data_IF_245932368711
#
_entry.id   IF_245932368711
#
_cell.length_a   1.000
_cell.length_b   1.000
_cell.length_c   1.000
_cell.angle_alpha   90.00
_cell.angle_beta   90.00
_cell.angle_gamma   90.00
#
_symmetry.space_group_name_H-M   'P 1'
#
loop_
_entity.id
_entity.type
_entity.pdbx_description
1 polymer ?
#
# COMPACT_ATOMS: atom_id res chain seq x y z
N UNK A 1 30.50 6.93 -12.02
CA UNK A 1 30.48 8.27 -12.39
C UNK A 1 30.36 8.24 -13.74
N UNK A 2 29.60 8.30 -14.39
CA UNK A 2 29.31 8.04 -15.90
C UNK A 2 27.79 8.73 -16.22
N UNK A 3 27.24 9.03 -17.44
CA UNK A 3 28.18 10.20 -17.95
C UNK A 3 26.73 10.53 -18.82
N UNK A 4 27.38 12.06 -19.00
CA UNK A 4 26.61 13.09 -19.59
C UNK A 4 27.46 12.60 -21.19
N UNK A 5 26.29 12.47 -22.31
CA UNK A 5 26.63 12.87 -23.70
C UNK A 5 25.22 13.03 -24.24
N UNK A 6 24.92 13.72 -24.81
CA UNK A 6 23.87 14.03 -26.07
C UNK A 6 23.22 13.81 -26.94
N UNK A 7 22.28 14.81 -27.44
CA UNK A 7 22.03 14.54 -28.70
C UNK A 7 21.14 15.98 -29.10
N UNK A 8 21.53 17.16 -29.58
CA UNK A 8 21.22 18.40 -30.45
C UNK A 8 19.58 19.14 -30.20
N UNK A 9 19.44 19.60 -29.92
CA UNK A 9 19.03 21.04 -30.23
C UNK A 9 19.52 21.94 -30.40
N UNK A 10 20.59 21.36 -31.27
CA UNK A 10 21.77 22.84 -32.09
C UNK A 10 20.25 24.14 -32.33
N UNK A 11 20.26 25.21 -32.22
CA UNK A 11 20.74 26.04 -32.84
C UNK A 11 19.63 26.31 -34.35
N UNK A 12 18.74 26.95 -34.00
CA UNK A 12 17.69 27.37 -35.13
C UNK A 12 17.31 28.69 -34.11
N UNK A 13 17.83 29.83 -34.93
CA UNK A 13 17.30 31.22 -34.59
C UNK A 13 16.52 31.49 -35.19
N UNK A 14 15.58 32.78 -34.99
CA UNK A 14 15.06 33.95 -35.16
C UNK A 14 13.31 33.10 -35.49
N UNK A 15 12.55 33.07 -35.26
CA UNK A 15 11.22 33.97 -35.67
C UNK A 15 10.22 34.02 -34.53
N UNK A 16 10.02 35.51 -33.91
CA UNK A 16 8.76 35.61 -33.93
C UNK A 16 7.38 34.92 -32.87
N UNK A 17 6.87 35.75 -32.07
CA UNK A 17 5.57 35.22 -31.70
C UNK A 17 5.20 34.65 -30.82
N UNK A 18 4.82 35.10 -29.51
CA UNK A 18 3.33 35.02 -28.42
C UNK A 18 3.16 33.47 -28.66
N UNK A 19 3.26 32.34 -27.75
CA UNK A 19 2.47 31.32 -26.99
C UNK A 19 2.68 31.28 -25.71
N UNK A 20 1.76 32.42 -24.83
CA UNK A 20 2.08 32.17 -22.92
C UNK A 20 0.94 30.99 -22.60
N UNK A 21 1.72 29.47 -22.86
CA UNK A 21 0.99 28.28 -22.50
C UNK A 21 1.55 28.25 -20.77
N UNK A 22 0.48 28.80 -20.38
CA UNK A 22 -0.60 28.57 -18.55
C UNK A 22 -0.33 27.13 -18.53
N UNK A 23 0.79 26.84 -17.60
CA UNK A 23 0.77 24.92 -17.80
C UNK A 23 -0.50 25.26 -16.75
N UNK A 24 -1.31 24.68 -16.83
CA UNK A 24 -2.16 24.29 -15.59
C UNK A 24 -1.56 23.39 -14.43
N UNK A 25 -0.59 23.45 -13.38
CA UNK A 25 -0.19 22.54 -12.45
C UNK A 25 -1.67 21.82 -12.02
N UNK A 26 -2.03 21.13 -12.34
CA UNK A 26 -3.10 20.02 -11.65
C UNK A 26 -2.55 19.22 -10.41
N UNK A 27 -3.26 19.68 -9.22
CA UNK A 27 -2.69 19.16 -8.30
C UNK A 27 -3.04 17.73 -8.09
N UNK A 28 -2.44 16.96 -8.08
CA UNK A 28 -2.41 15.53 -7.98
C UNK A 28 -2.80 15.24 -6.56
N UNK A 29 -4.33 14.95 -5.95
CA UNK A 29 -4.61 14.35 -4.62
C UNK A 29 -4.51 13.46 -4.58
N UNK A 30 -3.91 13.01 -3.75
CA UNK A 30 -3.12 11.38 -3.04
C UNK A 30 -4.19 11.69 -2.54
N UNK A 31 -5.26 11.02 -2.44
CA UNK A 31 -6.08 10.33 -1.30
C UNK A 31 -5.04 9.20 -0.24
N UNK A 32 -4.80 9.71 0.90
CA UNK A 32 -4.72 8.60 1.70
C UNK A 32 -5.98 7.51 2.20
N UNK A 33 -6.16 6.72 1.93
CA UNK A 33 -6.72 5.51 2.16
C UNK A 33 -6.75 5.55 3.38
N UNK A 34 -7.55 6.12 4.31
CA UNK A 34 -7.86 5.70 5.60
C UNK A 34 -8.63 4.13 5.90
N UNK A 35 -7.65 3.32 5.79
CA UNK A 35 -8.71 2.05 5.69
C UNK A 35 -9.04 1.45 7.15
N UNK A 36 -9.88 1.88 7.52
CA UNK A 36 -10.88 1.72 9.00
C UNK A 36 -11.11 -0.10 8.73
N UNK A 37 -10.29 -0.82 9.49
CA UNK A 37 -9.87 -2.26 9.65
C UNK A 37 -11.93 -2.32 10.19
N UNK A 38 -12.60 -2.74 9.19
CA UNK A 38 -13.96 -3.31 9.24
C UNK A 38 -14.76 -4.38 10.50
N UNK A 39 -15.78 -3.93 11.26
CA UNK A 39 -16.05 -4.31 12.52
C UNK A 39 -16.23 -6.18 12.19
N UNK A 40 -16.28 -6.61 10.91
CA UNK A 40 -16.22 -8.16 10.62
C UNK A 40 -15.20 -8.53 10.88
N UNK A 41 -14.13 -7.71 9.93
CA UNK A 41 -12.35 -8.36 10.67
C UNK A 41 -12.35 -8.25 12.50
N UNK A 42 -12.32 -7.07 12.49
CA UNK A 42 -12.21 -7.07 14.63
C UNK A 42 -12.92 -8.03 15.14
N UNK A 43 -14.15 -8.63 14.94
CA UNK A 43 -14.49 -9.87 15.38
C UNK A 43 -14.02 -11.01 15.32
N UNK A 44 -13.59 -11.50 14.09
CA UNK A 44 -13.42 -12.51 13.65
C UNK A 44 -11.63 -12.68 13.82
N UNK A 45 -10.78 -11.72 13.65
CA UNK A 45 -9.81 -12.00 14.65
C UNK A 45 -9.20 -11.43 15.83
N UNK A 46 -10.78 -11.54 16.44
CA UNK A 46 -10.07 -10.84 18.43
C UNK A 46 -9.57 -11.73 18.85
N UNK A 47 -9.79 -12.81 18.74
CA UNK A 47 -8.65 -14.17 19.38
C UNK A 47 -7.26 -14.26 19.20
N UNK A 48 -7.05 -13.89 17.76
CA UNK A 48 -5.84 -13.95 17.38
C UNK A 48 -4.95 -12.81 17.57
N UNK A 49 -6.26 -11.61 17.80
CA UNK A 49 -5.39 -10.45 18.08
C UNK A 49 -4.70 -10.69 19.94
N UNK A 50 -5.61 -10.90 20.46
CA UNK A 50 -5.20 -11.27 22.31
C UNK A 50 -3.78 -11.89 21.98
N UNK A 51 -3.74 -13.15 21.13
CA UNK A 51 -3.06 -14.27 21.53
C UNK A 51 -1.49 -13.44 20.91
N UNK A 52 -1.71 -12.51 19.94
CA UNK A 52 -0.29 -12.83 19.14
C UNK A 52 0.23 -10.64 19.40
N UNK A 53 -1.15 -10.14 19.10
CA UNK A 53 -0.78 -8.60 19.11
C UNK A 53 -1.33 -7.70 20.50
N UNK A 54 -1.38 -8.50 21.67
CA UNK A 54 -2.37 -7.91 22.50
C UNK A 54 -1.68 -6.27 23.36
N UNK A 55 -0.37 -6.49 23.06
CA UNK A 55 0.83 -5.37 23.12
C UNK A 55 0.29 -4.00 22.36
N UNK A 56 -0.52 -4.04 21.45
CA UNK A 56 -0.92 -3.17 20.32
C UNK A 56 -1.81 -2.45 21.05
N UNK A 57 -2.87 -1.33 20.75
CA UNK A 57 -3.99 -0.89 20.95
C UNK A 57 -5.34 -1.85 19.72
N UNK A 58 -6.39 -2.01 20.15
CA UNK A 58 -6.44 -2.88 19.26
C UNK A 58 -6.98 -2.15 17.91
N UNK A 59 -7.37 -0.90 17.72
CA UNK A 59 -7.87 0.40 16.58
C UNK A 59 -6.27 0.71 16.25
N UNK A 60 -5.12 0.53 16.49
CA UNK A 60 -4.12 1.00 16.18
C UNK A 60 -3.10 0.32 14.88
N UNK A 61 -2.45 1.62 14.12
CA UNK A 61 -1.73 0.82 12.84
C UNK A 61 -0.98 -0.50 13.18
N UNK A 62 -0.58 -0.20 14.17
CA UNK A 62 0.77 -1.50 14.51
C UNK A 62 0.17 -2.80 14.85
N UNK A 63 -1.04 -2.89 15.79
CA UNK A 63 -2.22 -3.77 15.51
C UNK A 63 -1.98 -4.26 14.04
N UNK A 64 -2.56 -3.45 12.88
CA UNK A 64 -2.36 -4.36 11.79
C UNK A 64 -1.26 -4.70 11.26
N UNK A 65 -0.41 -3.90 11.44
CA UNK A 65 1.44 -4.61 11.02
C UNK A 65 1.63 -5.24 11.75
N UNK A 66 1.23 -5.77 12.87
CA UNK A 66 1.43 -6.82 13.35
C UNK A 66 0.76 -7.93 13.13
N UNK A 67 -0.82 -8.51 13.46
CA UNK A 67 -1.67 -8.96 12.45
C UNK A 67 -0.84 -9.39 10.95
N UNK A 68 -0.74 -8.74 10.17
CA UNK A 68 0.27 -8.78 8.41
C UNK A 68 1.17 -9.58 9.06
N UNK A 69 2.31 -9.18 10.07
CA UNK A 69 3.32 -9.90 10.29
C UNK A 69 3.15 -11.55 10.68
N UNK A 70 2.11 -12.03 11.55
CA UNK A 70 2.02 -13.08 12.16
C UNK A 70 1.49 -13.85 11.05
N UNK A 71 0.79 -13.45 9.98
CA UNK A 71 0.61 -14.56 9.22
C UNK A 71 0.33 -15.56 8.91
N UNK A 72 0.66 -16.27 8.43
CA UNK A 72 0.21 -18.27 8.65
C UNK A 72 0.23 -18.64 10.37
N UNK A 73 0.49 -17.63 11.25
CA UNK A 73 -0.27 -17.92 12.58
C UNK A 73 -1.60 -17.49 13.40
N UNK A 74 -2.04 -16.63 12.32
CA UNK A 74 -3.43 -16.25 12.49
C UNK A 74 -4.48 -17.51 12.09
N UNK A 75 -5.13 -17.71 12.82
CA UNK A 75 -6.40 -18.35 12.26
C UNK A 75 -7.06 -18.30 10.97
N UNK A 76 -7.49 -19.48 9.89
CA UNK A 76 -7.97 -19.86 8.82
C UNK A 76 -9.26 -18.07 8.33
N UNK A 77 -10.07 -18.23 9.91
CA UNK A 77 -11.16 -17.35 10.24
C UNK A 77 -10.79 -16.07 9.79
N UNK A 78 -10.00 -15.43 10.94
CA UNK A 78 -8.95 -14.67 10.79
C UNK A 78 -8.53 -14.07 9.24
N UNK A 79 -7.58 -14.94 8.75
CA UNK A 79 -7.36 -15.04 7.38
C UNK A 79 -8.37 -14.68 6.52
N UNK A 80 -9.03 -15.49 6.49
CA UNK A 80 -10.36 -15.32 5.08
C UNK A 80 -11.25 -14.13 5.49
N UNK A 81 -11.09 -13.41 6.84
CA UNK A 81 -12.05 -12.40 6.85
C UNK A 81 -11.35 -11.27 6.47
N UNK A 82 -9.72 -11.37 6.24
CA UNK A 82 -8.95 -9.93 5.90
C UNK A 82 -9.02 -10.22 4.37
N UNK A 83 -8.70 -11.53 3.55
CA UNK A 83 -8.75 -11.22 2.26
C UNK A 83 -10.36 -10.56 1.78
N UNK A 84 -11.40 -11.34 2.22
CA UNK A 84 -12.65 -10.73 2.20
C UNK A 84 -12.93 -8.96 2.26
N UNK A 85 -12.14 -8.49 3.59
CA UNK A 85 -12.25 -7.04 3.50
C UNK A 85 -11.06 -6.38 2.41
N UNK A 86 -10.36 -7.38 1.56
CA UNK A 86 -9.50 -6.67 0.76
C UNK A 86 -8.17 -5.92 1.63
N UNK A 87 -7.77 -6.19 2.91
CA UNK A 87 -6.81 -5.82 3.66
C UNK A 87 -5.67 -7.08 3.58
N UNK A 88 -5.46 -8.33 2.99
CA UNK A 88 -4.53 -9.29 2.24
C UNK A 88 -5.42 -9.68 1.04
N UNK A 89 -4.38 -9.98 0.10
CA UNK A 89 -4.94 -10.25 -1.26
C UNK A 89 -4.76 -11.98 -0.58
N UNK A 90 -5.31 -12.75 -1.63
CA UNK A 90 -5.21 -14.38 -1.69
C UNK A 90 -4.15 -14.90 -2.15
N UNK A 91 -3.61 -14.10 -3.27
CA UNK A 91 -2.15 -14.23 -3.69
C UNK A 91 -0.89 -13.95 -2.78
N UNK A 92 -0.84 -13.28 -1.64
CA UNK A 92 -0.19 -13.07 -1.29
C UNK A 92 -0.07 -14.08 0.54
N UNK A 93 -1.40 -14.36 0.94
CA UNK A 93 -1.14 -15.38 1.51
C UNK A 93 -0.88 -16.60 0.90
N UNK A 94 -0.98 -17.30 -0.50
CA UNK A 94 -0.59 -18.38 -1.11
C UNK A 94 0.78 -18.14 -1.35
N UNK A 95 1.24 -17.18 -1.32
CA UNK A 95 2.83 -16.79 -1.96
C UNK A 95 3.49 -17.35 -0.48
N UNK A 96 3.38 -16.73 0.64
CA UNK A 96 3.58 -16.73 2.05
C UNK A 96 3.86 -18.24 2.23
N UNK A 97 2.59 -19.32 2.09
CA UNK A 97 2.43 -20.30 2.15
C UNK A 97 3.19 -21.01 1.26
N UNK A 98 3.37 -21.22 0.19
CA UNK A 98 4.66 -21.52 -0.93
C UNK A 98 6.04 -21.18 0.07
N UNK A 99 6.30 -20.29 0.23
CA UNK A 99 7.73 -19.65 1.40
C UNK A 99 8.43 -20.51 2.40
N UNK A 100 6.94 -21.17 2.92
CA UNK A 100 6.80 -22.16 4.25
C UNK A 100 7.35 -23.27 3.86
N UNK A 101 7.15 -23.86 2.89
CA UNK A 101 6.82 -24.93 2.58
C UNK A 101 8.43 -25.46 2.04
#
# INVERSE_FOLDING_TARGET
MSAQIHAKVFSQRSVALIALSIATALPIVWASAANAVSLRVKLACSRDYYALCSKFASDSPETRQCMRAAGEKLSPRCINALVQAGEVTQAEVSHRAAQLR
#
